data_IF_334373871384
#
_entry.id   IF_334373871384
#
_cell.length_a   1.000
_cell.length_b   1.000
_cell.length_c   1.000
_cell.angle_alpha   90.00
_cell.angle_beta   90.00
_cell.angle_gamma   90.00
#
_symmetry.space_group_name_H-M   'P 1'
#
loop_
_entity.id
_entity.type
_entity.pdbx_description
1 polymer ?
#
# COMPACT_ATOMS: atom_id res chain seq x y z
N UNK A 1 -46.42 -26.66 42.01
CA UNK A 1 -46.64 -26.25 39.54
C UNK A 1 -47.49 -24.59 40.27
N UNK A 2 -47.33 -23.84 40.96
CA UNK A 2 -47.76 -22.44 40.70
C UNK A 2 -46.53 -21.13 40.43
N UNK A 3 -45.37 -22.29 40.16
CA UNK A 3 -44.00 -20.94 39.92
C UNK A 3 -44.27 -21.14 38.00
N UNK A 4 -44.94 -22.04 37.46
CA UNK A 4 -44.22 -22.43 36.17
C UNK A 4 -45.34 -21.38 34.82
N UNK A 5 -46.35 -21.53 35.95
CA UNK A 5 -47.54 -20.90 35.08
C UNK A 5 -46.90 -18.70 35.77
N UNK A 6 -46.61 -18.13 36.43
CA UNK A 6 -46.80 -16.87 36.75
C UNK A 6 -45.32 -16.68 35.67
N UNK A 7 -44.20 -17.91 35.62
CA UNK A 7 -43.23 -17.08 34.61
C UNK A 7 -43.42 -17.06 33.22
N UNK A 8 -44.50 -18.58 32.46
CA UNK A 8 -44.99 -17.94 31.27
C UNK A 8 -45.42 -16.37 31.19
N UNK A 9 -46.68 -16.47 32.16
CA UNK A 9 -46.94 -14.40 32.54
C UNK A 9 -46.07 -13.08 32.49
N UNK A 10 -44.65 -13.72 32.84
CA UNK A 10 -43.93 -12.22 33.10
C UNK A 10 -42.80 -12.55 31.86
N UNK A 11 -42.90 -13.09 30.84
CA UNK A 11 -42.43 -12.90 29.44
C UNK A 11 -43.06 -12.16 28.64
N UNK A 12 -44.78 -12.73 29.13
CA UNK A 12 -45.63 -12.16 27.80
C UNK A 12 -46.12 -11.07 28.68
N UNK A 13 -45.90 -10.43 29.93
CA UNK A 13 -46.32 -9.55 30.50
C UNK A 13 -45.12 -8.20 29.56
N UNK A 14 -43.86 -8.33 29.87
CA UNK A 14 -42.73 -7.99 29.09
C UNK A 14 -42.91 -7.24 27.76
N UNK A 15 -43.24 -8.59 27.49
CA UNK A 15 -43.22 -8.24 25.90
C UNK A 15 -44.42 -7.48 25.38
N UNK A 16 -45.92 -7.21 26.11
CA UNK A 16 -46.70 -6.80 26.35
C UNK A 16 -46.38 -4.83 26.31
N UNK A 17 -45.49 -5.16 27.45
CA UNK A 17 -44.90 -3.70 27.76
C UNK A 17 -43.88 -3.18 27.00
N UNK A 18 -43.56 -3.95 26.17
CA UNK A 18 -42.56 -3.40 25.38
C UNK A 18 -43.21 -3.21 24.42
N UNK A 19 -44.40 -3.69 23.45
CA UNK A 19 -44.98 -3.15 22.22
C UNK A 19 -45.34 -1.70 22.76
N UNK A 20 -46.24 -1.65 23.86
CA UNK A 20 -46.83 -0.46 24.57
C UNK A 20 -45.71 1.02 24.34
N UNK A 21 -44.67 0.44 24.20
CA UNK A 21 -43.43 1.56 24.24
C UNK A 21 -42.92 1.74 25.65
N UNK A 22 -43.13 1.30 26.37
CA UNK A 22 -43.41 0.75 28.00
C UNK A 22 -41.75 0.26 28.66
N UNK A 23 -40.67 0.49 27.53
CA UNK A 23 -39.32 -0.18 27.91
C UNK A 23 -38.72 -0.42 29.35
N UNK A 24 -38.87 0.24 29.97
CA UNK A 24 -38.48 0.64 31.87
C UNK A 24 -38.99 -0.27 32.20
N UNK A 25 -40.45 -0.93 32.24
CA UNK A 25 -41.32 -1.10 32.74
C UNK A 25 -41.53 -3.21 32.49
N UNK A 26 -40.94 -3.31 31.20
CA UNK A 26 -40.60 -4.24 30.53
C UNK A 26 -39.26 -4.96 31.19
N UNK A 27 -38.23 -4.09 31.45
CA UNK A 27 -36.98 -5.11 31.82
C UNK A 27 -37.06 -5.76 33.26
N UNK A 28 -37.96 -5.70 34.26
CA UNK A 28 -38.06 -6.77 35.33
C UNK A 28 -38.52 -8.13 34.93
N UNK A 29 -39.43 -7.93 34.03
CA UNK A 29 -39.94 -8.86 33.18
C UNK A 29 -39.20 -9.60 33.02
N UNK A 30 -38.63 -8.77 31.71
CA UNK A 30 -37.99 -9.67 30.68
C UNK A 30 -36.23 -10.62 31.35
N UNK A 31 -36.16 -10.08 32.38
CA UNK A 31 -34.79 -10.47 33.67
C UNK A 31 -35.36 -11.47 34.57
N UNK A 32 -36.92 -11.59 34.41
CA UNK A 32 -37.08 -12.51 35.43
C UNK A 32 -37.00 -13.59 34.35
N UNK A 33 -38.28 -13.73 33.36
CA UNK A 33 -38.39 -14.65 31.98
C UNK A 33 -36.79 -15.24 31.77
N UNK A 34 -35.32 -14.07 31.84
CA UNK A 34 -34.14 -14.72 31.28
C UNK A 34 -33.77 -15.83 32.88
N UNK A 35 -34.17 -15.38 33.72
CA UNK A 35 -33.44 -16.29 35.02
C UNK A 35 -34.11 -17.47 34.88
N UNK A 36 -34.82 -17.69 34.27
CA UNK A 36 -36.02 -19.43 34.45
C UNK A 36 -34.83 -19.88 33.27
N UNK A 37 -34.48 -19.52 32.42
CA UNK A 37 -33.68 -20.16 31.68
C UNK A 37 -34.99 -20.72 29.85
N UNK A 38 -35.95 -20.75 30.49
CA UNK A 38 -36.90 -20.73 29.40
C UNK A 38 -37.50 -20.64 28.82
N UNK A 39 -36.76 -18.84 28.38
CA UNK A 39 -37.69 -17.91 27.23
C UNK A 39 -35.86 -17.33 26.58
N UNK A 40 -35.28 -17.79 26.00
CA UNK A 40 -34.17 -17.37 25.04
C UNK A 40 -34.84 -16.25 24.45
N UNK A 41 -35.70 -16.19 23.74
CA UNK A 41 -35.93 -14.65 23.05
C UNK A 41 -35.93 -13.12 24.25
N UNK A 42 -36.35 -13.85 25.61
CA UNK A 42 -35.87 -12.43 26.34
C UNK A 42 -34.60 -12.10 26.08
N UNK A 43 -33.07 -12.51 25.97
CA UNK A 43 -32.17 -11.38 25.75
C UNK A 43 -32.55 -10.39 24.56
N UNK A 44 -33.45 -10.83 23.37
CA UNK A 44 -33.55 -9.85 22.77
C UNK A 44 -34.50 -8.71 23.12
N UNK A 45 -35.46 -8.95 23.30
CA UNK A 45 -36.53 -7.83 23.98
C UNK A 45 -35.53 -7.05 25.24
N UNK A 46 -34.63 -7.92 26.26
CA UNK A 46 -33.83 -6.93 26.87
C UNK A 46 -32.81 -6.13 26.95
N UNK A 47 -32.52 -6.52 25.42
CA UNK A 47 -31.53 -6.26 24.27
C UNK A 47 -31.99 -4.53 24.40
N UNK A 48 -32.99 -4.64 23.65
CA UNK A 48 -33.83 -3.44 22.71
C UNK A 48 -34.09 -2.67 23.73
N UNK A 49 -34.81 -3.19 24.79
CA UNK A 49 -35.38 -2.19 26.19
C UNK A 49 -33.87 -1.18 26.36
N UNK A 50 -32.66 -1.97 26.85
CA UNK A 50 -31.72 -1.48 27.05
C UNK A 50 -30.42 -0.14 25.52
N UNK A 51 -31.22 -0.78 24.79
CA UNK A 51 -31.35 0.27 23.63
C UNK A 51 -31.46 1.27 23.43
N UNK A 52 -33.39 1.28 23.52
CA UNK A 52 -34.19 2.34 23.39
C UNK A 52 -33.91 3.31 25.08
N UNK A 53 -33.63 2.77 25.83
CA UNK A 53 -32.88 3.79 27.10
C UNK A 53 -31.63 4.37 26.81
N UNK A 54 -31.03 4.33 25.94
CA UNK A 54 -29.45 4.64 25.82
C UNK A 54 -28.48 4.06 26.71
N UNK A 55 -28.96 2.47 27.29
CA UNK A 55 -28.32 1.98 27.98
C UNK A 55 -27.54 1.24 27.29
N UNK A 56 -26.38 1.80 25.80
CA UNK A 56 -26.14 1.54 25.08
C UNK A 56 -25.02 -0.32 25.64
N UNK A 57 -24.40 -0.13 26.81
CA UNK A 57 -23.06 -0.94 27.25
C UNK A 57 -24.05 -2.10 28.05
N UNK A 58 -25.29 -1.84 28.50
CA UNK A 58 -25.66 -2.85 29.40
C UNK A 58 -26.90 -3.70 28.03
N UNK A 59 -27.12 -2.59 27.18
CA UNK A 59 -27.68 -3.80 25.84
C UNK A 59 -26.84 -4.46 25.21
N UNK A 60 -24.89 -4.15 25.08
CA UNK A 60 -24.09 -4.97 24.45
C UNK A 60 -23.74 -6.41 24.93
N UNK A 61 -23.99 -5.93 26.81
CA UNK A 61 -23.71 -7.29 27.67
C UNK A 61 -24.70 -7.98 27.61
N UNK A 62 -25.96 -7.66 27.35
CA UNK A 62 -27.25 -8.82 26.90
C UNK A 62 -27.23 -9.50 26.09
N UNK A 63 -26.43 -8.71 24.79
CA UNK A 63 -26.45 -9.31 23.33
C UNK A 63 -25.06 -10.72 23.20
N UNK A 64 -24.14 -10.22 24.03
CA UNK A 64 -23.11 -10.41 24.15
C UNK A 64 -23.79 -12.14 25.05
N UNK A 65 -24.59 -12.16 26.71
CA UNK A 65 -24.99 -13.05 27.02
C UNK A 65 -25.24 -13.88 26.11
N UNK A 66 -26.54 -13.54 25.24
CA UNK A 66 -27.42 -14.36 24.53
C UNK A 66 -26.81 -14.89 23.61
N UNK A 67 -25.84 -14.52 23.18
CA UNK A 67 -25.07 -15.44 22.36
C UNK A 67 -24.53 -17.01 22.72
N UNK A 68 -24.03 -16.74 23.77
CA UNK A 68 -23.85 -17.93 24.19
C UNK A 68 -24.86 -18.56 24.98
N UNK A 69 -26.55 -18.10 24.96
CA UNK A 69 -27.61 -19.37 25.29
C UNK A 69 -27.46 -19.97 24.48
N UNK A 70 -28.01 -21.35 24.54
CA UNK A 70 -28.77 -22.31 23.32
C UNK A 70 -30.58 -21.66 23.35
N UNK A 71 -30.97 -21.91 21.96
CA UNK A 71 -31.83 -21.51 21.46
C UNK A 71 -32.65 -19.84 21.20
N UNK A 72 -31.82 -19.02 21.61
CA UNK A 72 -31.49 -17.49 21.52
C UNK A 72 -31.60 -17.34 19.45
N UNK A 73 -32.01 -16.65 19.65
CA UNK A 73 -31.78 -16.35 17.59
C UNK A 73 -30.07 -15.30 17.65
N UNK A 74 -29.49 -15.91 17.19
CA UNK A 74 -27.95 -15.41 17.12
C UNK A 74 -28.14 -14.41 16.22
N UNK A 75 -28.86 -14.71 15.01
CA UNK A 75 -28.82 -13.49 13.58
C UNK A 75 -28.89 -12.44 14.34
N UNK A 76 -30.44 -12.18 15.17
CA UNK A 76 -30.95 -10.85 15.67
C UNK A 76 -30.31 -10.56 16.89
N UNK A 77 -29.70 -11.51 17.94
CA UNK A 77 -28.59 -10.46 18.89
C UNK A 77 -26.95 -10.00 18.40
N UNK A 78 -26.84 -10.72 17.36
CA UNK A 78 -25.51 -9.75 16.68
C UNK A 78 -25.85 -8.61 15.68
N UNK A 79 -27.28 -9.06 15.34
CA UNK A 79 -27.38 -7.55 14.42
C UNK A 79 -27.76 -6.26 15.56
N UNK A 80 -28.31 -6.34 16.64
CA UNK A 80 -28.64 -5.60 17.82
C UNK A 80 -27.02 -4.73 18.66
N UNK A 81 -26.52 -6.14 18.40
CA UNK A 81 -25.09 -5.95 19.36
C UNK A 81 -24.65 -4.96 18.48
N UNK A 82 -24.34 -5.27 16.78
CA UNK A 82 -23.98 -3.87 16.13
C UNK A 82 -24.35 -2.68 16.18
N UNK A 83 -25.89 -2.75 16.13
CA UNK A 83 -26.44 -1.65 16.20
C UNK A 83 -26.23 -0.83 16.92
N UNK A 84 -26.02 -1.27 18.55
CA UNK A 84 -25.42 -0.86 19.81
C UNK A 84 -23.85 -0.53 19.61
N UNK A 85 -22.78 -1.15 19.34
CA UNK A 85 -21.65 -0.47 18.80
C UNK A 85 -21.69 0.32 17.53
N UNK A 86 -22.42 0.70 16.57
CA UNK A 86 -22.70 1.68 15.74
C UNK A 86 -23.28 3.14 16.55
N UNK A 87 -23.98 2.78 17.39
CA UNK A 87 -24.37 3.91 18.15
C UNK A 87 -23.63 5.01 19.41
N UNK A 88 -22.17 4.06 19.59
CA UNK A 88 -21.05 3.86 20.25
C UNK A 88 -20.48 4.76 19.55
N UNK A 89 -20.55 4.53 18.59
CA UNK A 89 -19.34 4.75 17.46
C UNK A 89 -18.10 4.28 17.30
N UNK A 90 -18.53 2.85 17.66
CA UNK A 90 -17.22 2.00 17.84
C UNK A 90 -17.88 0.83 16.00
N UNK A 91 -17.52 1.80 15.03
CA UNK A 91 -17.78 1.05 13.65
C UNK A 91 -16.82 -0.21 13.44
N UNK A 92 -16.00 -0.48 14.38
CA UNK A 92 -15.41 -1.68 14.21
C UNK A 92 -15.64 -2.63 14.61
N UNK A 93 -16.24 -2.73 15.83
CA UNK A 93 -17.25 -3.87 16.64
C UNK A 93 -18.16 -3.93 15.72
N UNK A 94 -18.81 -2.80 15.63
CA UNK A 94 -20.30 -2.71 14.81
C UNK A 94 -19.91 -3.81 13.36
N UNK A 95 -19.46 -3.87 12.63
CA UNK A 95 -18.62 -4.75 11.37
C UNK A 95 -19.03 -5.89 11.49
N UNK A 96 -18.35 -6.05 12.69
CA UNK A 96 -17.93 -7.73 13.30
C UNK A 96 -18.98 -7.63 13.56
N UNK A 97 -20.05 -7.56 14.21
CA UNK A 97 -21.08 -7.51 14.85
C UNK A 97 -21.96 -8.58 13.83
N UNK A 98 -22.62 -7.15 13.20
CA UNK A 98 -22.86 -7.28 11.82
C UNK A 98 -22.53 -8.48 10.59
N UNK A 99 -21.57 -8.70 10.55
CA UNK A 99 -21.01 -9.95 9.81
C UNK A 99 -21.21 -10.77 10.61
N UNK A 100 -21.17 -11.52 11.77
CA UNK A 100 -21.73 -12.62 12.30
C UNK A 100 -23.09 -12.45 12.90
N UNK A 101 -23.90 -11.83 12.34
CA UNK A 101 -25.32 -11.67 11.70
C UNK A 101 -25.58 -11.96 10.46
N UNK A 102 -24.80 -11.47 9.56
CA UNK A 102 -25.02 -12.03 8.38
C UNK A 102 -24.45 -13.44 8.03
N UNK A 103 -23.45 -14.12 8.76
CA UNK A 103 -22.97 -15.44 8.84
C UNK A 103 -23.95 -16.34 8.75
N UNK A 104 -24.83 -16.14 9.91
CA UNK A 104 -25.95 -16.86 11.09
C UNK A 104 -27.30 -16.81 9.53
N UNK A 105 -27.54 -15.78 9.32
CA UNK A 105 -28.25 -15.91 7.85
C UNK A 105 -27.82 -15.55 6.99
N UNK A 106 -27.62 -15.24 5.89
CA UNK A 106 -27.54 -14.66 4.60
C UNK A 106 -28.01 -14.36 3.56
N UNK A 107 -29.48 -14.55 3.97
CA UNK A 107 -30.16 -13.79 3.51
C UNK A 107 -31.01 -12.63 4.26
N UNK A 108 -30.61 -12.56 5.39
CA UNK A 108 -30.95 -11.69 6.26
C UNK A 108 -30.32 -10.08 5.82
N UNK A 109 -30.96 -8.70 5.25
CA UNK A 109 -30.81 -8.20 4.40
C UNK A 109 -30.35 -7.28 5.41
N UNK A 110 -30.87 -6.54 6.94
CA UNK A 110 -30.77 -5.39 8.09
C UNK A 110 -29.28 -5.20 7.77
N UNK A 111 -28.28 -6.48 8.65
CA UNK A 111 -27.26 -6.13 9.05
C UNK A 111 -25.85 -6.03 7.88
N UNK A 112 -26.87 -6.30 6.26
CA UNK A 112 -25.75 -5.86 5.20
C UNK A 112 -26.00 -4.50 5.08
N UNK A 113 -26.93 -3.74 5.19
CA UNK A 113 -26.90 -2.29 5.09
C UNK A 113 -26.41 -1.57 6.04
N UNK A 114 -26.41 -2.06 7.48
CA UNK A 114 -25.74 -1.78 8.29
C UNK A 114 -23.80 -1.51 8.63
N UNK A 115 -23.90 -2.79 8.14
CA UNK A 115 -22.14 -3.32 7.96
C UNK A 115 -21.96 -2.44 7.02
N UNK A 116 -22.56 -1.87 5.92
CA UNK A 116 -22.05 -1.01 4.59
C UNK A 116 -21.62 0.52 5.32
N UNK A 117 -22.47 1.16 6.06
CA UNK A 117 -22.68 2.04 6.92
C UNK A 117 -21.35 2.17 7.69
N UNK A 118 -20.80 1.05 8.85
CA UNK A 118 -20.16 1.02 9.21
C UNK A 118 -18.67 1.22 8.99
N UNK A 119 -18.89 0.37 7.69
CA UNK A 119 -17.32 0.54 6.69
C UNK A 119 -17.38 1.90 5.81
N UNK A 120 -18.33 2.30 5.82
CA UNK A 120 -18.18 3.45 5.23
C UNK A 120 -17.56 5.27 6.60
N UNK A 121 -18.02 4.37 7.52
CA UNK A 121 -17.84 5.74 8.58
C UNK A 121 -16.12 4.77 9.25
N UNK A 122 -15.80 3.53 8.60
CA UNK A 122 -13.89 3.77 8.99
C UNK A 122 -13.33 3.75 7.71
N UNK A 123 -14.20 4.77 6.47
CA UNK A 123 -13.78 5.28 4.84
C UNK A 123 -13.04 3.42 4.34
N UNK A 124 -13.48 3.06 4.26
CA UNK A 124 -13.54 1.30 3.83
C UNK A 124 -14.29 1.49 2.49
N UNK A 125 -14.36 2.19 1.54
CA UNK A 125 -15.10 2.47 0.39
C UNK A 125 -15.45 1.33 -0.10
N UNK A 126 -14.24 0.45 -0.41
CA UNK A 126 -14.83 -0.94 -1.56
C UNK A 126 -15.56 -2.03 -0.93
N UNK A 127 -15.55 -2.24 0.58
CA UNK A 127 -16.10 -3.33 1.31
C UNK A 127 -17.69 -2.66 1.03
N UNK A 128 -17.77 -1.51 1.68
CA UNK A 128 -18.72 -1.10 1.74
C UNK A 128 -19.75 -0.91 0.76
N UNK A 129 -19.00 -0.13 -0.79
CA UNK A 129 -19.47 -0.30 -1.81
C UNK A 129 -20.28 -1.77 -2.62
N UNK A 130 -19.36 -3.13 -2.32
CA UNK A 130 -19.88 -4.59 -2.22
C UNK A 130 -21.27 -4.50 -1.20
N UNK A 131 -21.41 -4.45 0.01
CA UNK A 131 -22.43 -4.41 0.71
C UNK A 131 -23.46 -3.68 0.45
N UNK A 132 -23.10 -2.40 -0.21
CA UNK A 132 -24.68 -1.84 -0.71
C UNK A 132 -24.89 -2.41 -1.75
N UNK A 133 -24.56 -2.93 -2.55
CA UNK A 133 -25.06 -3.78 -3.85
C UNK A 133 -25.77 -4.93 -3.42
N UNK A 134 -25.07 -5.65 -2.60
CA UNK A 134 -25.56 -7.01 -1.69
C UNK A 134 -26.76 -6.84 -1.56
N UNK A 135 -26.89 -5.57 -0.67
CA UNK A 135 -28.16 -5.09 -0.13
C UNK A 135 -29.44 -4.95 -1.04
N UNK A 136 -28.75 -4.09 -2.11
CA UNK A 136 -30.00 -4.15 -3.12
C UNK A 136 -30.66 -5.69 -3.64
N UNK A 137 -29.52 -6.80 -3.94
CA UNK A 137 -29.88 -7.40 -4.28
C UNK A 137 -30.68 -8.58 -3.57
N UNK A 138 -30.70 -8.29 -1.99
CA UNK A 138 -31.43 -8.75 -1.14
C UNK A 138 -32.87 -7.87 -0.85
N UNK A 139 -32.44 -6.68 -0.73
CA UNK A 139 -33.78 -6.03 -0.78
C UNK A 139 -34.40 -5.11 -2.31
N UNK A 140 -34.31 -5.66 -3.25
CA UNK A 140 -34.49 -4.82 -4.51
C UNK A 140 -35.57 -3.50 -4.46
N UNK A 141 -36.72 -3.65 -3.73
CA UNK A 141 -37.83 -3.00 -3.31
C UNK A 141 -37.63 -1.89 -2.09
N UNK A 142 -36.38 -2.06 -1.80
CA UNK A 142 -36.47 -0.98 -0.54
C UNK A 142 -36.71 0.29 -0.80
N UNK A 143 -37.24 0.95 -0.13
CA UNK A 143 -37.90 2.47 -0.02
C UNK A 143 -36.48 3.40 -0.36
N UNK A 144 -35.21 3.12 0.30
CA UNK A 144 -34.40 3.68 0.44
C UNK A 144 -33.82 3.21 -0.81
N UNK A 145 -33.86 2.98 -1.62
CA UNK A 145 -33.14 2.35 -3.09
C UNK A 145 -32.38 3.16 -3.75
N UNK A 146 -33.49 4.70 -4.19
CA UNK A 146 -32.86 5.49 -5.12
C UNK A 146 -31.68 6.48 -3.75
N UNK A 147 -31.23 6.55 -2.91
CA UNK A 147 -30.29 7.17 -1.94
C UNK A 147 -29.46 6.04 -2.00
N UNK A 148 -29.59 4.92 -1.70
CA UNK A 148 -28.52 3.62 -1.91
C UNK A 148 -27.98 3.69 -3.40
N UNK A 149 -28.48 3.79 -4.38
CA UNK A 149 -27.48 3.62 -6.09
C UNK A 149 -27.31 4.80 -6.35
N UNK A 150 -27.48 6.24 -5.30
CA UNK A 150 -26.46 7.18 -5.63
C UNK A 150 -25.27 6.96 -4.54
N UNK A 151 -25.49 6.80 -3.89
CA UNK A 151 -24.01 6.30 -2.86
C UNK A 151 -23.31 5.10 -3.74
N UNK A 152 -23.74 4.36 -4.22
CA UNK A 152 -23.14 3.01 -4.95
C UNK A 152 -22.47 4.07 -6.02
N UNK A 153 -23.03 5.06 -7.41
CA UNK A 153 -22.78 5.86 -7.89
C UNK A 153 -21.25 6.32 -7.43
N UNK A 154 -21.59 7.23 -6.43
CA UNK A 154 -20.40 8.03 -5.75
C UNK A 154 -18.92 7.29 -5.52
N UNK A 155 -19.37 5.66 -4.67
CA UNK A 155 -18.35 4.80 -4.19
C UNK A 155 -17.59 4.60 -5.47
N UNK A 156 -18.32 3.71 -6.38
CA UNK A 156 -17.77 3.87 -7.90
C UNK A 156 -16.74 4.54 -8.63
N UNK A 157 -17.37 5.85 -8.33
CA UNK A 157 -16.65 7.02 -8.86
C UNK A 157 -15.04 6.85 -7.98
N UNK A 158 -15.34 6.84 -6.97
CA UNK A 158 -14.33 6.75 -5.92
C UNK A 158 -13.18 5.49 -5.54
N UNK A 159 -13.61 4.46 -6.28
CA UNK A 159 -12.84 3.30 -6.58
C UNK A 159 -12.26 3.47 -8.13
N UNK A 160 -13.11 4.08 -8.85
CA UNK A 160 -12.45 3.88 -10.01
C UNK A 160 -11.40 5.05 -10.35
N UNK A 161 -11.60 6.15 -9.45
CA UNK A 161 -10.44 7.15 -9.05
C UNK A 161 -8.97 6.58 -8.51
N UNK A 162 -9.30 5.85 -7.58
CA UNK A 162 -8.30 5.12 -6.77
C UNK A 162 -7.57 4.14 -7.69
N UNK A 163 -8.29 3.39 -8.71
CA UNK A 163 -7.86 2.70 -9.69
C UNK A 163 -7.20 3.48 -10.65
N UNK A 164 -7.32 4.58 -11.30
CA UNK A 164 -6.90 5.29 -11.82
C UNK A 164 -5.14 5.97 -11.07
N UNK A 165 -5.75 6.63 -9.85
CA UNK A 165 -4.61 6.37 -9.54
C UNK A 165 -3.63 5.88 -9.21
N UNK A 166 -3.88 4.47 -8.72
CA UNK A 166 -2.62 3.35 -8.83
C UNK A 166 -2.19 2.81 -10.05
N UNK A 167 -2.76 3.09 -11.46
CA UNK A 167 -2.06 2.75 -12.47
C UNK A 167 -1.33 4.06 -12.82
N UNK A 168 -1.82 5.03 -12.23
CA UNK A 168 -1.00 6.16 -12.78
C UNK A 168 0.49 5.87 -11.84
N UNK A 169 0.24 5.98 -10.65
CA UNK A 169 1.47 5.48 -9.88
C UNK A 169 2.33 4.32 -10.39
N UNK A 170 1.64 3.46 -10.90
CA UNK A 170 2.21 2.15 -11.57
C UNK A 170 3.16 2.75 -12.94
N UNK A 171 2.52 3.39 -13.63
CA UNK A 171 3.25 4.05 -15.45
C UNK A 171 4.00 4.92 -14.80
N UNK A 172 3.81 5.71 -13.84
CA UNK A 172 5.38 6.69 -13.30
C UNK A 172 6.48 6.01 -12.81
N UNK A 173 6.14 4.95 -12.15
CA UNK A 173 7.18 4.08 -11.71
C UNK A 173 7.73 3.09 -12.90
N UNK A 174 7.22 2.75 -13.63
CA UNK A 174 7.79 1.99 -14.64
C UNK A 174 8.43 3.13 -15.51
N UNK A 175 8.06 4.04 -16.21
CA UNK A 175 8.89 5.55 -17.04
C UNK A 175 9.82 5.61 -16.30
N UNK A 176 10.05 5.58 -14.89
CA UNK A 176 10.85 6.20 -14.13
C UNK A 176 12.12 4.89 -14.08
N UNK A 177 11.79 3.65 -13.90
CA UNK A 177 12.52 2.72 -14.01
C UNK A 177 13.10 2.47 -15.49
N UNK A 178 12.53 3.13 -16.80
CA UNK A 178 13.02 2.96 -17.99
C UNK A 178 14.27 4.04 -18.39
N UNK A 179 13.43 5.16 -17.63
CA UNK A 179 14.70 6.38 -17.60
C UNK A 179 15.56 5.90 -17.20
N UNK A 180 15.76 5.61 -16.12
CA UNK A 180 16.75 4.72 -14.92
C UNK A 180 17.86 4.13 -15.42
N UNK A 181 17.28 3.02 -16.74
CA UNK A 181 17.96 2.08 -16.99
C UNK A 181 18.76 2.77 -18.39
N UNK A 182 17.75 3.04 -19.06
CA UNK A 182 18.35 4.39 -20.26
C UNK A 182 19.38 5.02 -19.71
N UNK A 183 19.76 5.49 -18.84
CA UNK A 183 20.70 6.27 -18.42
C UNK A 183 21.58 5.66 -17.88
N UNK A 184 21.65 4.19 -17.31
CA UNK A 184 22.92 3.31 -16.94
C UNK A 184 23.48 2.46 -18.35
N UNK A 185 22.68 2.59 -19.28
CA UNK A 185 23.19 2.21 -20.27
C UNK A 185 23.91 3.35 -20.82
N UNK A 186 23.60 4.36 -21.43
CA UNK A 186 24.45 5.39 -21.60
C UNK A 186 25.14 5.85 -20.94
N UNK A 187 25.73 5.94 -19.81
CA UNK A 187 26.61 6.44 -18.98
C UNK A 187 27.88 4.53 -19.37
N UNK A 188 27.46 3.30 -19.34
CA UNK A 188 28.13 2.17 -19.41
C UNK A 188 28.81 2.52 -20.82
N UNK A 189 27.63 2.55 -21.75
CA UNK A 189 28.06 2.86 -23.39
C UNK A 189 29.52 4.15 -23.36
N UNK A 190 29.40 4.89 -23.02
CA UNK A 190 30.38 6.20 -22.13
C UNK A 190 31.47 5.79 -21.44
N UNK A 191 31.33 5.45 -20.94
CA UNK A 191 32.76 4.03 -20.03
C UNK A 191 33.17 3.32 -20.72
N UNK A 192 32.30 2.08 -21.94
CA UNK A 192 32.73 1.42 -22.59
C UNK A 192 33.61 1.96 -24.16
N UNK A 193 33.04 3.43 -24.35
CA UNK A 193 33.97 4.01 -25.68
C UNK A 193 34.82 4.97 -24.89
N UNK A 194 35.15 5.22 -23.64
CA UNK A 194 36.13 5.95 -23.63
C UNK A 194 37.39 4.83 -23.01
N UNK A 195 36.64 3.61 -22.25
CA UNK A 195 38.12 2.59 -22.45
C UNK A 195 38.58 2.06 -23.51
N UNK A 196 37.49 2.14 -24.57
CA UNK A 196 38.15 1.56 -26.05
C UNK A 196 38.90 2.37 -26.47
N UNK A 197 38.47 3.98 -26.16
CA UNK A 197 39.68 5.04 -26.76
C UNK A 197 40.95 4.97 -26.12
N UNK A 198 41.06 4.70 -24.92
CA UNK A 198 42.42 4.53 -24.01
C UNK A 198 42.90 3.40 -24.59
N UNK A 199 42.59 2.35 -24.80
CA UNK A 199 43.10 1.29 -25.23
C UNK A 199 43.68 1.34 -26.83
N UNK A 200 43.12 2.28 -27.30
CA UNK A 200 43.19 2.39 -29.08
C UNK A 200 44.94 3.40 -28.71
N UNK A 201 44.52 4.80 -27.78
CA UNK A 201 45.28 5.27 -27.86
C UNK A 201 46.68 4.86 -26.83
N UNK A 202 46.50 3.79 -26.15
CA UNK A 202 47.96 2.74 -25.77
C UNK A 202 48.58 2.39 -26.85
N UNK A 203 47.45 1.46 -27.85
CA UNK A 203 48.06 1.03 -28.78
C UNK A 203 48.59 2.06 -30.14
N UNK A 204 48.47 3.03 -30.00
CA UNK A 204 48.98 3.95 -31.58
C UNK A 204 50.34 4.66 -30.40
N UNK A 205 50.41 4.51 -29.23
CA UNK A 205 51.48 5.15 -28.55
C UNK A 205 52.66 3.89 -28.66
N UNK A 206 51.82 2.65 -28.35
CA UNK A 206 52.90 1.88 -28.50
C UNK A 206 53.44 1.28 -30.23
N UNK A 207 52.50 1.28 -31.17
CA UNK A 207 52.75 1.32 -32.09
C UNK A 207 54.11 2.34 -32.30
N UNK A 208 53.69 3.51 -31.73
CA UNK A 208 54.78 4.63 -32.26
C UNK A 208 55.94 4.42 -31.86
N UNK A 209 55.87 3.85 -30.53
CA UNK A 209 57.09 3.18 -29.59
C UNK A 209 58.03 2.26 -30.63
N UNK A 210 57.51 1.36 -30.94
CA UNK A 210 57.85 -0.14 -31.31
C UNK A 210 58.25 0.57 -32.81
N UNK A 211 57.73 1.62 -33.32
CA UNK A 211 57.98 2.01 -34.77
C UNK A 211 59.72 2.87 -34.71
N UNK A 212 59.65 3.68 -33.16
CA UNK A 212 60.58 4.97 -33.35
C UNK A 212 61.44 3.50 -32.43
N UNK A 213 61.35 2.49 -32.08
CA UNK A 213 62.38 1.29 -31.66
C UNK A 213 63.29 0.47 -32.88
N UNK A 214 62.15 0.21 -33.85
CA UNK A 214 62.88 -0.17 -34.86
C UNK A 214 63.42 0.66 -36.00
N UNK A 215 62.95 1.90 -35.81
CA UNK A 215 64.33 2.79 -36.51
C UNK A 215 65.40 3.05 -35.75
N UNK A 216 65.32 3.07 -34.59
CA UNK A 216 66.79 3.41 -34.03
C UNK A 216 67.49 1.86 -33.79
N UNK A 217 66.88 1.02 -33.77
CA UNK A 217 67.05 -0.62 -34.43
C UNK A 217 68.03 -0.23 -35.71
N UNK A 218 67.19 -0.12 -36.97
CA UNK A 218 67.45 0.14 -38.13
C UNK A 218 68.76 1.58 -38.34
N UNK A 219 69.08 2.06 -37.38
CA UNK A 219 69.95 3.33 -37.27
C UNK A 219 71.06 2.54 -36.69
N UNK A 220 71.13 1.42 -35.59
CA UNK A 220 72.09 0.91 -35.03
C UNK A 220 72.87 -0.13 -35.74
N UNK A 221 71.93 -0.78 -36.83
CA UNK A 221 72.24 -1.84 -37.46
C UNK A 221 73.26 -0.83 -38.83
N UNK A 222 72.74 0.46 -39.71
CA UNK A 222 73.60 0.76 -40.28
C UNK A 222 74.85 1.04 -39.68
N UNK A 223 74.56 1.90 -38.30
CA UNK A 223 75.94 2.52 -37.51
C UNK A 223 76.68 1.06 -37.59
N UNK A 224 76.61 -0.15 -36.83
CA UNK A 224 77.19 -1.16 -36.96
C UNK A 224 77.50 -2.00 -37.75
N UNK A 225 77.17 -1.74 -39.19
CA UNK A 225 77.44 -1.94 -40.94
C UNK A 225 78.45 -1.12 -40.79
N UNK A 226 78.54 0.04 -40.73
CA UNK A 226 79.91 1.22 -41.27
C UNK A 226 80.85 0.97 -39.51
N UNK A 227 80.44 1.05 -38.47
CA UNK A 227 81.44 0.47 -38.04
C UNK A 227 82.13 -0.93 -38.29
N UNK A 228 81.64 -1.97 -38.86
CA UNK A 228 81.85 -2.98 -38.95
C UNK A 228 82.99 -2.74 -40.40
N UNK A 229 83.00 -1.82 -41.23
CA UNK A 229 83.34 -1.15 -42.15
C UNK A 229 84.44 -0.09 -41.85
N UNK A 230 84.35 0.08 -41.19
CA UNK A 230 85.33 0.96 -40.14
C UNK A 230 86.20 -0.03 -39.14
N UNK A 231 85.91 -0.92 -38.54
CA UNK A 231 86.62 -1.41 -38.00
C UNK A 231 87.35 -2.23 -38.29
N UNK A 232 87.01 -2.78 -39.81
CA UNK A 232 88.40 -3.27 -40.71
C UNK A 232 89.34 -2.71 -41.02
N UNK A 233 89.36 -0.80 -40.68
CA UNK A 233 90.09 -0.12 -41.02
C UNK A 233 90.61 0.55 -39.48
N UNK A 234 90.08 0.50 -38.44
CA UNK A 234 90.57 0.36 -36.86
C UNK A 234 91.05 -0.43 -35.96
N UNK A 235 90.96 -1.17 -35.82
CA UNK A 235 90.88 -2.38 -34.61
C UNK A 235 91.82 -2.09 -33.09
N UNK A 236 91.93 -0.77 -33.02
CA UNK A 236 92.85 0.24 -32.53
C UNK A 236 92.01 1.08 -31.44
N UNK A 237 90.68 1.75 -31.55
CA UNK A 237 89.88 2.60 -30.38
C UNK A 237 88.94 2.34 -30.01
N UNK A 238 88.70 0.94 -30.42
CA UNK A 238 87.21 0.58 -29.79
C UNK A 238 87.30 0.23 -29.03
N UNK A 239 88.18 0.04 -27.12
CA UNK A 239 88.34 -0.02 -26.18
C UNK A 239 87.62 1.05 -25.55
N UNK A 240 87.82 2.50 -25.91
CA UNK A 240 87.43 3.72 -25.16
C UNK A 240 85.81 4.17 -25.38
N UNK A 241 85.22 3.55 -26.61
CA UNK A 241 84.01 4.09 -27.03
C UNK A 241 82.89 3.53 -26.59
N UNK A 242 83.21 1.94 -26.60
CA UNK A 242 82.49 1.38 -26.10
C UNK A 242 81.39 1.85 -24.42
N UNK A 243 82.45 1.55 -23.59
CA UNK A 243 82.35 2.34 -21.87
C UNK A 243 81.12 3.42 -22.02
N UNK A 244 81.30 4.68 -22.88
CA UNK A 244 80.57 6.04 -22.55
C UNK A 244 79.43 5.60 -23.09
N UNK A 245 79.44 4.82 -24.06
CA UNK A 245 77.74 4.43 -24.84
C UNK A 245 76.84 4.11 -23.93
N UNK A 246 77.18 2.63 -22.95
CA UNK A 246 76.42 1.94 -22.03
C UNK A 246 75.45 2.93 -21.05
N UNK A 247 76.80 3.54 -20.48
CA UNK A 247 76.12 4.82 -19.74
C UNK A 247 74.82 6.00 -19.74
N UNK A 248 74.92 6.17 -21.13
CA UNK A 248 73.87 7.28 -22.29
C UNK A 248 72.60 6.46 -22.25
N UNK A 249 72.54 4.89 -22.42
CA UNK A 249 71.57 4.32 -22.78
C UNK A 249 70.44 4.08 -21.55
N UNK A 250 71.44 3.47 -20.48
CA UNK A 250 70.81 3.51 -19.10
C UNK A 250 69.84 4.86 -18.30
N UNK A 251 71.10 6.37 -18.34
CA UNK A 251 70.77 6.99 -18.18
C UNK A 251 68.80 7.66 -19.22
N UNK A 252 68.88 7.65 -20.57
CA UNK A 252 67.32 7.61 -21.23
C UNK A 252 66.27 6.61 -21.04
N UNK A 253 67.04 5.60 -20.58
CA UNK A 253 66.17 4.12 -20.20
C UNK A 253 65.01 4.74 -18.87
N UNK A 254 65.86 5.16 -17.60
CA UNK A 254 65.25 5.64 -16.39
C UNK A 254 64.71 7.13 -16.59
N UNK A 255 64.77 8.18 -17.53
CA UNK A 255 63.88 9.28 -18.03
C UNK A 255 62.68 8.83 -18.63
N UNK A 256 62.82 7.75 -19.34
CA UNK A 256 61.71 7.10 -20.08
C UNK A 256 60.29 6.61 -19.23
N UNK A 257 60.81 5.83 -18.44
CA UNK A 257 60.24 5.40 -17.27
C UNK A 257 59.22 6.12 -16.18
N UNK A 258 60.25 7.42 -15.87
CA UNK A 258 60.00 8.67 -15.07
C UNK A 258 58.78 9.31 -15.83
N UNK A 259 58.94 9.20 -17.13
CA UNK A 259 57.85 9.67 -17.54
C UNK A 259 56.73 9.07 -17.89
N UNK A 260 56.57 7.95 -17.69
CA UNK A 260 55.56 6.89 -17.92
C UNK A 260 54.73 6.74 -16.86
N UNK A 261 55.68 6.77 -15.32
CA UNK A 261 54.86 7.19 -14.23
C UNK A 261 54.16 8.40 -14.13
N UNK A 262 54.57 9.27 -14.61
CA UNK A 262 53.80 10.49 -14.36
C UNK A 262 52.86 10.29 -14.81
N UNK A 263 52.99 10.17 -16.26
CA UNK A 263 51.25 10.08 -17.32
C UNK A 263 50.22 8.98 -16.52
N UNK A 264 50.92 7.97 -15.66
CA UNK A 264 49.81 7.13 -15.19
C UNK A 264 49.17 7.51 -14.44
N UNK A 265 49.61 8.48 -13.53
CA UNK A 265 49.11 9.29 -12.18
C UNK A 265 48.44 10.28 -12.62
N UNK A 266 48.60 10.86 -13.59
CA UNK A 266 47.78 11.63 -14.02
C UNK A 266 46.34 11.40 -15.28
N UNK A 267 46.68 10.25 -15.50
CA UNK A 267 45.25 9.54 -15.77
C UNK A 267 44.83 8.95 -14.91
N UNK A 268 45.14 8.65 -13.25
CA UNK A 268 44.31 8.26 -12.62
C UNK A 268 43.59 9.53 -12.14
N UNK A 269 44.28 10.32 -11.46
CA UNK A 269 43.84 11.88 -10.92
C UNK A 269 42.24 12.09 -12.36
N UNK A 270 42.53 12.00 -13.46
CA UNK A 270 41.67 12.23 -14.51
C UNK A 270 40.63 11.19 -14.56
N UNK A 271 40.40 10.31 -14.27
CA UNK A 271 39.26 8.93 -13.62
C UNK A 271 38.19 8.88 -12.49
N UNK A 272 39.09 9.53 -11.59
CA UNK A 272 38.45 10.01 -10.35
C UNK A 272 37.61 11.25 -10.56
N UNK A 273 38.28 11.90 -11.23
CA UNK A 273 37.42 12.86 -11.30
C UNK A 273 36.40 13.62 -12.42
N UNK A 274 36.07 12.31 -13.11
CA UNK A 274 35.03 11.80 -14.03
C UNK A 274 33.81 11.33 -13.07
N UNK A 275 34.80 10.18 -11.96
CA UNK A 275 33.72 9.58 -11.47
C UNK A 275 32.65 10.06 -10.50
N UNK A 276 33.97 10.97 -9.72
CA UNK A 276 33.04 12.17 -9.12
C UNK A 276 31.67 12.97 -9.86
N UNK A 277 32.23 13.80 -10.88
CA UNK A 277 30.96 14.42 -11.79
C UNK A 277 29.78 13.83 -11.87
N UNK A 278 30.25 12.33 -12.18
CA UNK A 278 29.48 11.09 -12.89
C UNK A 278 28.11 10.92 -11.47
N UNK A 279 28.66 11.16 -9.81
CA UNK A 279 27.76 10.87 -8.81
C UNK A 279 27.22 11.50 -8.70
N UNK A 280 27.40 13.58 -8.80
CA UNK A 280 27.02 13.99 -8.90
C UNK A 280 25.52 14.70 -9.54
N UNK A 281 26.23 14.33 -10.59
CA UNK A 281 24.86 14.18 -11.86
C UNK A 281 23.59 12.61 -11.45
N UNK A 282 23.90 11.89 -10.81
CA UNK A 282 23.13 10.59 -10.16
C UNK A 282 22.03 11.41 -9.18
N UNK A 283 22.69 12.21 -8.45
CA UNK A 283 22.23 12.71 -7.21
C UNK A 283 20.92 13.87 -7.50
N UNK A 284 21.52 14.60 -8.52
CA UNK A 284 20.82 15.15 -8.70
C UNK A 284 19.56 15.44 -9.84
N UNK A 285 19.51 14.34 -10.37
CA UNK A 285 18.17 13.34 -11.15
C UNK A 285 17.52 12.72 -10.12
N UNK A 286 17.90 11.94 -9.03
CA UNK A 286 17.08 11.21 -7.84
C UNK A 286 16.28 12.33 -7.14
N UNK A 287 17.30 13.86 -7.12
CA UNK A 287 16.61 14.32 -6.26
C UNK A 287 15.30 15.02 -7.34
N UNK A 288 15.14 15.65 -8.34
CA UNK A 288 14.51 15.58 -9.27
C UNK A 288 12.93 15.08 -9.66
N UNK A 289 13.39 13.44 -9.51
CA UNK A 289 12.13 12.29 -9.51
C UNK A 289 11.58 12.36 -7.87
N UNK A 290 12.26 12.84 -7.17
CA UNK A 290 11.62 12.83 -5.84
C UNK A 290 10.87 14.16 -5.53
N UNK A 291 10.96 15.19 -6.00
CA UNK A 291 10.14 16.28 -6.03
C UNK A 291 9.00 15.85 -6.87
N UNK A 292 9.08 15.47 -8.01
CA UNK A 292 7.73 15.25 -8.69
C UNK A 292 7.04 14.24 -8.15
N UNK A 293 7.51 13.32 -7.69
CA UNK A 293 6.44 12.40 -6.84
C UNK A 293 5.60 12.84 -5.43
N UNK A 294 6.31 14.00 -5.32
CA UNK A 294 5.98 14.27 -3.66
C UNK A 294 4.71 15.41 -4.36
N UNK A 295 4.79 16.10 -5.58
CA UNK A 295 4.05 16.89 -5.60
C UNK A 295 2.65 16.58 -6.27
N UNK A 296 2.67 15.09 -6.81
CA UNK A 296 1.61 14.16 -7.80
C UNK A 296 0.89 13.91 -6.58
N UNK A 297 2.20 13.09 -5.51
CA UNK A 297 1.13 12.74 -3.69
C UNK A 297 0.45 14.14 -3.22
N UNK A 298 1.03 15.01 -3.32
CA UNK A 298 0.13 16.15 -2.66
C UNK A 298 -1.31 16.45 -2.87
N UNK A 299 -1.02 16.46 -4.92
CA UNK A 299 -2.51 16.66 -5.51
C UNK A 299 -3.60 15.71 -5.60
N UNK A 300 -2.91 14.46 -5.66
CA UNK A 300 -3.97 13.18 -5.32
C UNK A 300 -4.50 12.59 -3.68
N UNK A 301 -4.01 13.53 -2.96
CA UNK A 301 -4.28 13.61 -1.40
C UNK A 301 -5.04 15.14 -1.19
N UNK A 302 -4.98 16.00 -2.16
CA UNK A 302 -6.31 17.25 -1.85
C UNK A 302 -7.40 16.44 -2.83
N UNK A 303 -7.54 15.97 -3.94
CA UNK A 303 -8.72 15.19 -4.62
C UNK A 303 -9.19 14.46 -3.65
N UNK A 304 -8.55 13.84 -3.24
CA UNK A 304 -8.69 12.46 -2.22
C UNK A 304 -9.78 13.42 -0.89
N UNK A 305 -9.41 14.09 -0.62
CA UNK A 305 -10.37 15.04 0.32
C UNK A 305 -11.83 16.10 -0.11
N UNK A 306 -11.63 16.15 -1.16
CA UNK A 306 -12.74 17.04 -1.92
C UNK A 306 -13.63 15.79 -1.84
N UNK A 307 -13.16 14.30 -2.39
CA UNK A 307 -14.26 13.24 -2.80
C UNK A 307 -14.78 12.57 -1.09
N UNK A 308 -14.17 12.68 0.03
CA UNK A 308 -14.20 12.06 1.20
C UNK A 308 -15.84 13.09 1.95
N UNK A 309 -15.24 14.82 1.73
CA UNK A 309 -16.21 15.47 1.88
C UNK A 309 -17.64 15.33 1.52
N UNK A 310 -17.32 14.90 0.22
CA UNK A 310 -18.75 14.79 -0.53
C UNK A 310 -19.20 13.66 -0.47
N UNK A 311 -18.65 12.37 0.16
CA UNK A 311 -19.07 11.09 0.61
C UNK A 311 -19.81 11.26 1.91
N UNK A 312 -19.46 12.11 3.17
CA UNK A 312 -19.70 12.63 4.28
C UNK A 312 -21.01 13.49 4.05
N UNK A 313 -21.42 14.56 3.14
CA UNK A 313 -22.55 15.50 3.10
C UNK A 313 -23.39 14.61 2.54
N UNK A 314 -23.50 13.11 1.85
CA UNK A 314 -24.22 12.25 1.63
C UNK A 314 -24.67 11.51 2.00
N UNK A 315 -23.88 10.98 2.77
CA UNK A 315 -23.93 9.96 3.95
C UNK A 315 -24.51 10.93 5.07
N UNK A 316 -24.32 11.89 5.65
CA UNK A 316 -25.25 12.72 6.95
C UNK A 316 -26.48 13.21 6.35
N UNK A 317 -26.41 13.34 4.77
CA UNK A 317 -28.13 13.42 4.41
C UNK A 317 -29.13 11.98 4.58
N UNK A 318 -28.06 10.64 4.62
CA UNK A 318 -28.72 9.80 4.74
C UNK A 318 -29.25 9.53 5.79
N UNK A 319 -28.01 9.73 6.93
CA UNK A 319 -28.04 9.30 8.48
C UNK A 319 -29.16 10.20 9.15
N UNK A 320 -29.35 11.30 8.36
CA UNK A 320 -30.46 12.36 9.15
C UNK A 320 -32.26 11.65 8.87
N UNK A 321 -32.50 10.57 7.70
CA UNK A 321 -33.34 10.08 7.27
C UNK A 321 -33.35 8.81 8.20
N UNK A 322 -32.06 8.26 8.42
CA UNK A 322 -32.03 6.62 9.26
C UNK A 322 -31.79 6.21 10.46
N UNK A 323 -31.61 7.36 11.08
CA UNK A 323 -31.52 7.35 12.85
C UNK A 323 -33.24 7.11 13.06
N UNK A 324 -33.93 7.37 12.45
CA UNK A 324 -35.41 7.10 12.56
C UNK A 324 -35.63 5.25 12.29
N UNK A 325 -35.00 4.98 10.85
CA UNK A 325 -34.72 3.65 10.15
C UNK A 325 -33.95 2.32 10.99
N UNK A 326 -33.16 3.20 11.91
CA UNK A 326 -32.02 2.16 12.14
C UNK A 326 -32.97 1.73 13.51
N UNK A 327 -33.38 2.10 13.94
CA UNK A 327 -34.40 1.61 15.24
C UNK A 327 -35.61 1.12 14.96
N UNK A 328 -36.16 0.89 13.66
CA UNK A 328 -37.38 0.46 12.91
C UNK A 328 -37.12 -0.48 12.28
N UNK A 329 -35.77 -0.39 11.52
CA UNK A 329 -35.02 -1.78 11.65
C UNK A 329 -34.71 -3.02 12.80
N UNK A 330 -34.58 -2.30 13.64
CA UNK A 330 -34.77 -3.75 14.76
C UNK A 330 -35.89 -3.57 15.53
N UNK A 331 -36.81 -2.59 15.18
CA UNK A 331 -38.31 -3.04 15.81
C UNK A 331 -38.93 -3.63 14.73
N UNK A 332 -38.48 -3.94 13.44
CA UNK A 332 -39.11 -4.75 12.32
C UNK A 332 -38.66 -5.96 11.89
N UNK A 333 -37.53 -5.67 12.55
CA UNK A 333 -36.95 -7.30 13.07
C UNK A 333 -37.86 -8.39 14.19
N UNK A 334 -37.89 -7.42 15.10
CA UNK A 334 -38.91 -8.36 16.27
C UNK A 334 -40.41 -8.44 15.52
N UNK A 335 -41.03 -8.07 14.44
CA UNK A 335 -42.12 -8.03 14.12
C UNK A 335 -42.73 -8.63 13.43
N UNK A 336 -41.18 -9.08 11.84
CA UNK A 336 -41.36 -9.35 10.56
C UNK A 336 -40.96 -10.70 10.43
N UNK A 337 -41.18 -11.48 10.88
CA UNK A 337 -40.54 -12.51 10.52
C UNK A 337 -40.55 -13.99 11.76
N UNK A 338 -40.58 -13.31 12.90
CA UNK A 338 -40.33 -14.41 14.35
C UNK A 338 -42.14 -15.35 14.37
N UNK A 339 -42.88 -15.03 14.18
CA UNK A 339 -44.29 -15.86 13.90
C UNK A 339 -44.31 -16.64 13.14
N UNK A 340 -43.91 -16.30 11.51
CA UNK A 340 -44.08 -17.47 10.36
C UNK A 340 -43.55 -18.50 10.15
N UNK A 341 -42.36 -18.40 10.41
CA UNK A 341 -41.19 -19.83 10.46
C UNK A 341 -41.52 -20.60 11.53
N UNK A 342 -42.30 -20.80 12.83
CA UNK A 342 -41.82 -21.25 13.71
C UNK A 342 -43.88 -22.41 13.67
N UNK A 343 -43.73 -22.97 12.67
CA UNK A 343 -45.17 -24.09 12.56
C UNK A 343 -44.32 -25.08 11.85
#
# INVERSE_FOLDING_TARGET
MFSAFAQNDDFLQGENLFKENRVEEAVPFFKSAISTGKFPKAYNYLALCYEKMGLLKESLEVCTEGMKVSGTDKKVLAFNAGNVCFAMEDFYSAEKWYSLAIAANRLYAPPVLNRANAELKQEKYIASLEDYKLYLDLSPNDRQKPEIEQLIALLEGFKKAEEDRLAEEKRLKEEAALIQAAQERQILAEQQAAAQKQIQDEKDKAAELEAKMAEQQALLDQQRAEIERISKEKQLVEEQAAAEKKARDEEKAAELEAKMAEQEARLEQQRAEIERMLQEQKAYQEAALKAQREEAAKKAEEDAARRRKLLEDVAASLQNSETSNMTAGAEGTVDYGYESELE
#
